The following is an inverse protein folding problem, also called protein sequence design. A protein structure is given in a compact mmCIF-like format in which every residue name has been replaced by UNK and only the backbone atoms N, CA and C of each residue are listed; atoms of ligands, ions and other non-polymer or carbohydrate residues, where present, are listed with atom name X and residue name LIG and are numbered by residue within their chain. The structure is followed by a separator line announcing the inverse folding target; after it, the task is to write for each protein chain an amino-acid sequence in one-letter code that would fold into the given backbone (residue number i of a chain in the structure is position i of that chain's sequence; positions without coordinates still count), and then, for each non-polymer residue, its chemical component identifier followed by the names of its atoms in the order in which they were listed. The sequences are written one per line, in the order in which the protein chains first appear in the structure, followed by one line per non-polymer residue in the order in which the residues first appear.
data_IF_879987769146
#
_entry.id   IF_879987769146
#
_cell.length_a   1.000
_cell.length_b   1.000
_cell.length_c   1.000
_cell.angle_alpha   90.00
_cell.angle_beta   90.00
_cell.angle_gamma   90.00
#
_symmetry.space_group_name_H-M   'P 1'
#
loop_
_entity.id
_entity.type
_entity.pdbx_description
1 polymer ?
#
# COMPACT_ATOMS: atom_id res chain seq x y z
N UNK A 1 23.49 -47.33 55.76
CA UNK A 1 24.35 -46.73 55.16
C UNK A 1 24.08 -45.45 53.46
N UNK A 2 23.78 -44.49 53.25
CA UNK A 2 24.63 -43.98 52.22
C UNK A 2 23.23 -43.68 51.15
N UNK A 3 22.88 -42.94 51.18
CA UNK A 3 21.90 -41.52 49.84
C UNK A 3 22.17 -42.45 48.58
N UNK A 4 21.54 -41.90 47.71
CA UNK A 4 21.38 -41.11 46.14
C UNK A 4 20.42 -41.09 45.76
N UNK A 5 19.49 -39.56 46.16
CA UNK A 5 18.19 -39.11 45.18
C UNK A 5 19.18 -38.50 44.34
N UNK A 6 18.80 -38.56 42.56
CA UNK A 6 19.10 -38.08 41.61
C UNK A 6 17.94 -36.78 41.53
N UNK A 7 18.86 -35.48 41.30
CA UNK A 7 18.03 -34.62 40.81
C UNK A 7 18.56 -34.12 39.48
N UNK A 8 16.87 -34.65 38.82
CA UNK A 8 16.88 -34.28 37.43
C UNK A 8 17.00 -32.57 37.66
N UNK A 9 17.80 -32.03 37.05
CA UNK A 9 17.64 -30.47 36.88
C UNK A 9 17.30 -30.74 35.27
N UNK A 10 15.80 -29.98 35.24
CA UNK A 10 15.47 -29.93 34.11
C UNK A 10 15.39 -28.11 33.53
N UNK A 11 16.89 -28.74 32.41
CA UNK A 11 16.75 -27.02 31.42
C UNK A 11 16.04 -27.04 30.93
N UNK A 12 14.38 -25.78 30.97
CA UNK A 12 13.64 -25.36 30.24
C UNK A 12 14.45 -24.25 29.53
N UNK A 13 14.65 -24.92 27.94
CA UNK A 13 15.47 -23.81 27.18
C UNK A 13 13.73 -23.09 26.75
N UNK A 14 13.78 -22.15 27.27
CA UNK A 14 12.58 -21.23 26.23
C UNK A 14 13.26 -21.03 25.02
N UNK A 15 12.80 -21.31 24.03
CA UNK A 15 13.47 -20.63 22.64
C UNK A 15 12.32 -19.45 22.39
N UNK A 16 12.81 -18.72 22.98
CA UNK A 16 12.54 -16.98 22.37
C UNK A 16 12.95 -17.24 20.90
N UNK A 17 11.89 -18.03 20.06
CA UNK A 17 11.61 -17.50 18.70
C UNK A 17 11.26 -16.21 18.37
N UNK A 18 12.17 -15.15 17.39
CA UNK A 18 11.99 -14.07 16.80
C UNK A 18 10.67 -14.39 16.00
N UNK A 19 9.39 -14.03 16.41
CA UNK A 19 8.50 -14.08 15.43
C UNK A 19 8.89 -12.79 14.22
N UNK A 20 8.71 -13.87 13.06
CA UNK A 20 9.42 -13.09 12.30
C UNK A 20 7.94 -12.85 11.43
N UNK A 21 7.45 -11.26 11.63
CA UNK A 21 6.21 -11.04 10.90
C UNK A 21 6.53 -11.12 9.39
N UNK A 22 5.72 -12.20 8.75
CA UNK A 22 5.65 -12.13 7.16
C UNK A 22 5.20 -10.55 7.12
N UNK A 23 6.59 -10.19 6.21
CA UNK A 23 6.33 -8.53 4.92
C UNK A 23 4.69 -8.68 4.81
N UNK A 24 4.27 -7.26 4.88
CA UNK A 24 2.89 -7.49 3.94
C UNK A 24 3.66 -7.29 2.61
N UNK A 25 2.56 -8.27 1.60
CA UNK A 25 2.94 -8.49 -0.19
C UNK A 25 1.47 -6.90 -0.43
N UNK A 26 2.15 -6.53 -2.20
CA UNK A 26 1.53 -5.48 -2.62
C UNK A 26 0.20 -6.05 -2.52
N UNK A 27 0.04 -7.12 -2.76
CA UNK A 27 -1.71 -7.98 -3.49
C UNK A 27 -2.19 -7.89 -2.10
N UNK A 28 -1.29 -7.99 -0.36
CA UNK A 28 -2.28 -7.92 0.71
C UNK A 28 -2.90 -6.63 0.33
N UNK A 29 -1.95 -5.31 0.43
CA UNK A 29 -2.06 -4.11 0.76
C UNK A 29 -3.19 -3.63 -0.67
N UNK A 30 -3.30 -4.20 -1.68
CA UNK A 30 -4.44 -3.66 -2.51
C UNK A 30 -5.62 -4.61 -2.54
N UNK A 31 -5.60 -5.65 -2.37
CA UNK A 31 -6.69 -6.56 -2.51
C UNK A 31 -7.32 -6.82 -0.69
N UNK A 32 -6.70 -6.56 0.24
CA UNK A 32 -7.30 -6.72 1.79
C UNK A 32 -6.83 -5.06 2.62
N UNK A 33 -6.50 -4.64 2.20
CA UNK A 33 -6.15 -3.47 2.66
C UNK A 33 -4.88 -3.13 4.07
N UNK A 34 -4.29 -4.68 3.78
CA UNK A 34 -2.98 -4.42 5.10
C UNK A 34 -2.11 -3.52 4.80
N UNK A 35 -1.69 -2.54 5.83
CA UNK A 35 -0.63 -1.72 5.76
C UNK A 35 0.56 -1.89 5.77
N UNK A 36 1.58 -1.84 5.30
CA UNK A 36 2.75 -2.04 5.43
C UNK A 36 4.29 -1.15 4.91
N UNK A 37 4.90 -1.90 4.95
CA UNK A 37 6.76 -1.09 4.49
C UNK A 37 7.06 -1.50 3.12
N UNK A 38 6.93 -0.98 2.42
CA UNK A 38 7.52 -1.13 1.10
C UNK A 38 9.05 -0.75 0.13
N UNK A 39 9.44 -1.71 -0.72
CA UNK A 39 10.80 -0.76 -1.70
C UNK A 39 9.64 0.60 -2.18
N UNK A 40 10.50 1.64 -2.10
CA UNK A 40 9.35 2.56 -3.60
C UNK A 40 10.36 3.48 -4.30
N UNK A 41 9.40 3.53 -5.37
CA UNK A 41 10.35 4.74 -5.90
C UNK A 41 9.18 5.90 -6.91
N UNK A 42 9.82 7.15 -6.90
CA UNK A 42 8.76 8.04 -7.19
C UNK A 42 9.83 9.01 -8.50
N UNK A 43 9.04 9.21 -9.48
CA UNK A 43 9.01 9.37 -11.06
C UNK A 43 10.76 8.64 -11.54
N UNK A 44 10.70 7.69 -11.30
CA UNK A 44 11.73 6.36 -11.41
C UNK A 44 13.23 6.48 -10.48
N UNK A 45 13.03 7.48 -9.40
CA UNK A 45 13.92 6.87 -8.05
C UNK A 45 13.72 6.81 -7.10
N UNK A 46 14.40 5.43 -6.92
CA UNK A 46 14.33 4.83 -6.00
C UNK A 46 14.78 5.36 -4.66
N UNK A 47 13.90 5.39 -3.71
CA UNK A 47 14.09 5.42 -2.14
C UNK A 47 14.89 5.03 -1.39
N UNK A 48 15.73 6.32 -0.62
CA UNK A 48 17.01 5.31 0.45
C UNK A 48 16.27 4.27 1.26
N UNK A 49 15.59 4.43 1.85
CA UNK A 49 14.59 3.27 2.48
C UNK A 49 12.71 3.12 2.15
N UNK A 50 12.35 1.71 2.82
CA UNK A 50 11.40 1.63 2.88
C UNK A 50 10.14 2.74 2.70
N UNK A 51 8.89 3.23 2.40
CA UNK A 51 7.86 3.64 2.41
C UNK A 51 6.85 2.80 3.46
N UNK A 52 6.21 3.82 4.31
CA UNK A 52 5.20 3.25 4.84
C UNK A 52 3.70 2.88 3.83
N UNK A 53 2.98 2.63 3.89
CA UNK A 53 1.80 2.57 3.06
C UNK A 53 0.74 2.20 3.52
N UNK A 54 -0.43 2.93 2.98
CA UNK A 54 -1.77 2.13 3.46
C UNK A 54 -2.53 2.60 2.33
N UNK A 55 -3.76 1.56 2.18
CA UNK A 55 -4.71 1.70 1.03
C UNK A 55 -6.22 0.94 1.98
N UNK A 56 -7.13 2.28 2.30
CA UNK A 56 -7.70 2.57 3.14
C UNK A 56 -9.31 3.46 2.36
N UNK A 57 -10.35 3.05 3.08
CA UNK A 57 -11.71 3.65 2.77
C UNK A 57 -11.84 5.21 3.42
N UNK A 58 -11.90 6.27 2.48
CA UNK A 58 -11.60 7.73 2.68
C UNK A 58 -12.77 8.40 1.90
N UNK A 59 -13.47 9.79 2.67
CA UNK A 59 -14.38 10.42 2.37
C UNK A 59 -13.47 11.51 1.49
N UNK A 60 -13.60 11.45 -0.32
CA UNK A 60 -12.84 12.42 -1.09
C UNK A 60 -14.06 13.47 -1.15
N UNK A 61 -13.30 14.41 -1.08
CA UNK A 61 -14.01 16.13 -1.59
C UNK A 61 -13.73 16.70 -3.28
N UNK A 62 -12.74 15.53 -3.31
CA UNK A 62 -12.32 16.22 -5.00
C UNK A 62 -13.60 16.59 -5.69
N UNK A 63 -13.48 17.33 -6.87
CA UNK A 63 -14.75 18.07 -7.32
C UNK A 63 -14.85 16.63 -8.67
N UNK A 64 -13.63 17.30 -9.66
CA UNK A 64 -14.13 16.04 -10.07
C UNK A 64 -14.34 14.74 -10.19
N UNK A 65 -14.02 13.95 -8.96
CA UNK A 65 -14.40 12.33 -8.41
C UNK A 65 -15.57 12.29 -7.68
N UNK A 66 -16.13 14.00 -7.29
CA UNK A 66 -17.31 13.70 -6.47
C UNK A 66 -18.20 13.81 -8.01
N UNK A 67 -18.23 14.65 -8.81
CA UNK A 67 -18.90 15.07 -10.16
C UNK A 67 -19.11 13.03 -11.15
N UNK A 68 -17.82 12.76 -10.78
CA UNK A 68 -18.01 11.25 -11.83
C UNK A 68 -18.86 10.27 -10.77
N UNK A 69 -17.99 10.25 -9.48
CA UNK A 69 -18.41 9.07 -8.82
C UNK A 69 -19.61 8.99 -7.83
N UNK A 70 -19.73 10.36 -7.71
CA UNK A 70 -20.98 11.21 -6.46
C UNK A 70 -22.29 11.13 -6.65
N UNK A 71 -22.83 9.59 -7.27
CA UNK A 71 -24.34 9.82 -7.19
C UNK A 71 -24.63 10.86 -8.62
N UNK A 72 -24.38 11.08 -9.35
CA UNK A 72 -24.95 11.99 -10.64
C UNK A 72 -24.91 13.61 -10.19
N UNK A 73 -23.80 13.95 -9.78
CA UNK A 73 -23.53 15.32 -9.15
C UNK A 73 -24.19 16.23 -8.29
N UNK A 74 -25.02 15.24 -7.36
CA UNK A 74 -25.58 15.57 -6.40
C UNK A 74 -24.67 15.91 -4.58
N UNK A 75 -23.95 14.64 -4.90
CA UNK A 75 -23.05 14.71 -4.39
C UNK A 75 -22.33 15.50 -3.49
N UNK A 76 -21.59 16.00 -2.21
CA UNK A 76 -20.33 16.86 -1.98
C UNK A 76 -19.25 16.05 -1.62
N UNK A 77 -19.87 14.72 -1.67
CA UNK A 77 -18.27 13.92 -1.21
C UNK A 77 -18.38 12.39 -1.74
N UNK A 78 -17.47 11.44 -1.90
CA UNK A 78 -17.60 10.28 -2.04
C UNK A 78 -16.70 9.61 -1.62
N UNK A 79 -17.15 8.12 -0.93
CA UNK A 79 -15.73 6.87 -0.15
C UNK A 79 -15.30 6.04 -1.51
N UNK A 80 -14.01 6.63 -1.84
CA UNK A 80 -13.31 5.77 -2.29
C UNK A 80 -12.15 4.98 -0.97
N UNK A 81 -11.30 4.23 -2.37
CA UNK A 81 -9.96 3.35 -1.49
C UNK A 81 -9.09 4.79 -2.04
N UNK A 82 -8.01 4.66 -1.04
CA UNK A 82 -6.73 5.80 -0.65
C UNK A 82 -5.85 5.06 -1.02
N UNK A 83 -4.78 5.03 -1.59
CA UNK A 83 -3.63 4.74 -1.04
C UNK A 83 -2.60 5.68 -0.98
N UNK A 84 -2.57 5.57 0.35
CA UNK A 84 -1.69 6.56 1.35
C UNK A 84 -0.20 6.27 1.19
N UNK A 85 1.02 7.07 0.69
CA UNK A 85 2.16 6.53 0.56
C UNK A 85 2.72 7.64 1.73
N UNK A 86 3.56 7.32 2.62
CA UNK A 86 4.37 8.29 3.44
C UNK A 86 6.02 7.86 2.99
N UNK A 87 6.24 8.98 2.71
CA UNK A 87 7.93 8.87 1.93
C UNK A 87 9.39 8.69 3.34
N UNK A 88 9.77 8.42 2.58
CA UNK A 88 11.20 8.27 3.64
C UNK A 88 11.36 9.72 4.22
N UNK A 89 11.20 10.74 3.87
CA UNK A 89 11.58 12.39 3.80
C UNK A 89 10.16 12.85 4.59
N UNK A 90 9.64 12.07 5.31
CA UNK A 90 7.79 12.74 5.91
C UNK A 90 7.17 13.05 5.06
N UNK A 91 7.02 13.21 3.25
CA UNK A 91 5.92 13.70 2.94
C UNK A 91 5.14 12.88 2.32
N UNK A 92 3.83 13.02 1.91
CA UNK A 92 2.94 12.18 1.75
C UNK A 92 2.36 12.17 0.16
N UNK A 93 2.17 11.35 -0.37
CA UNK A 93 1.23 11.28 -1.65
C UNK A 93 -0.43 10.16 -1.58
N UNK A 94 -1.44 10.84 -2.05
CA UNK A 94 -2.54 10.42 -1.73
C UNK A 94 -3.29 10.38 -3.11
N UNK A 95 -3.64 8.79 -3.23
CA UNK A 95 -4.29 8.67 -4.86
C UNK A 95 -5.46 7.49 -4.26
N UNK A 96 -6.50 7.93 -5.08
CA UNK A 96 -8.07 7.78 -5.15
C UNK A 96 -8.14 6.44 -6.27
N UNK A 97 -8.26 5.39 -6.14
CA UNK A 97 -8.69 4.55 -6.61
C UNK A 97 -10.59 4.62 -7.47
N UNK A 98 -10.14 4.34 -8.59
CA UNK A 98 -11.77 4.22 -9.23
C UNK A 98 -12.62 2.96 -9.35
N UNK A 99 -13.16 2.92 -10.21
CA UNK A 99 -13.89 1.91 -11.21
C UNK A 99 -12.47 1.04 -12.42
N UNK A 100 -12.51 0.58 -12.66
CA UNK A 100 -12.01 0.06 -13.95
C UNK A 100 -10.51 -0.14 -13.45
N UNK A 101 -9.59 -0.09 -12.07
CA UNK A 101 -8.71 1.02 -11.66
C UNK A 101 -7.85 1.45 -12.18
N UNK A 102 -9.04 2.67 -12.64
CA UNK A 102 -8.26 4.08 -12.65
C UNK A 102 -8.00 4.73 -11.56
N UNK A 103 -6.57 5.37 -11.50
CA UNK A 103 -6.04 5.82 -10.01
C UNK A 103 -5.94 7.43 -10.42
N UNK A 104 -6.43 8.28 -9.12
CA UNK A 104 -6.16 9.59 -9.35
C UNK A 104 -5.67 10.53 -8.35
N UNK A 105 -4.57 11.33 -8.35
CA UNK A 105 -3.58 12.03 -7.74
C UNK A 105 -4.61 13.28 -6.96
N UNK A 106 -4.59 12.82 -5.58
CA UNK A 106 -5.65 13.50 -4.70
C UNK A 106 -5.08 14.88 -4.61
N UNK A 107 -3.48 14.93 -4.50
CA UNK A 107 -2.60 15.75 -4.43
C UNK A 107 -2.47 17.01 -5.34
N UNK A 108 -2.86 16.67 -6.42
CA UNK A 108 -2.94 17.27 -7.63
C UNK A 108 -4.02 18.29 -7.77
N UNK A 109 -4.02 19.68 -8.43
CA UNK A 109 -5.21 20.13 -8.74
C UNK A 109 -6.14 19.69 -9.56
N UNK A 110 -7.39 19.19 -9.08
CA UNK A 110 -8.55 18.66 -9.65
C UNK A 110 -8.54 16.84 -9.89
N UNK A 111 -7.30 16.66 -9.25
CA UNK A 111 -7.55 14.82 -9.67
C UNK A 111 -6.99 14.58 -10.89
N UNK A 112 -5.78 14.88 -10.99
CA UNK A 112 -5.30 14.47 -12.07
C UNK A 112 -4.84 13.28 -12.30
N UNK A 113 -5.74 12.36 -13.37
CA UNK A 113 -5.55 10.68 -13.87
C UNK A 113 -4.44 10.49 -13.70
N UNK A 114 -4.17 9.29 -13.23
CA UNK A 114 -2.82 8.29 -13.48
C UNK A 114 -3.67 6.81 -14.10
N UNK A 115 -2.62 6.40 -14.24
CA UNK A 115 -3.45 4.65 -15.08
C UNK A 115 -2.46 3.65 -13.97
N UNK A 116 -2.73 2.58 -13.26
CA UNK A 116 -1.91 1.31 -12.92
C UNK A 116 -1.69 0.36 -14.21
N UNK A 117 -0.42 -0.05 -13.78
CA UNK A 117 0.47 -0.71 -14.78
C UNK A 117 -0.33 -2.07 -14.82
N UNK A 118 -1.18 -2.72 -15.49
CA UNK A 118 -1.47 -4.31 -15.90
C UNK A 118 -0.47 -5.20 -16.46
N UNK A 119 -0.40 -6.39 -16.03
CA UNK A 119 0.02 -7.48 -16.81
C UNK A 119 -1.23 -7.84 -17.86
N UNK A 120 -2.08 -7.97 -17.83
CA UNK A 120 -2.96 -7.83 -19.00
C UNK A 120 -4.22 -7.03 -18.15
N UNK A 121 -5.24 -6.76 -18.97
CA UNK A 121 -6.09 -6.21 -18.23
C UNK A 121 -7.34 -6.74 -17.89
N UNK A 122 -7.90 -7.20 -16.89
CA UNK A 122 -7.80 -6.03 -15.79
C UNK A 122 -6.76 -6.90 -14.46
N UNK A 123 -5.88 -7.52 -14.99
CA UNK A 123 -4.94 -8.65 -13.74
C UNK A 123 -3.72 -7.08 -13.32
N UNK A 124 -3.08 -6.91 -12.31
CA UNK A 124 -2.17 -6.69 -12.06
C UNK A 124 -0.91 -7.46 -12.15
N UNK A 125 0.22 -6.41 -12.51
CA UNK A 125 1.61 -7.85 -12.50
C UNK A 125 2.50 -7.32 -10.65
N UNK A 126 1.76 -8.32 -9.70
CA UNK A 126 2.37 -8.16 -8.52
C UNK A 126 3.51 -9.03 -7.98
N UNK A 127 4.27 -9.35 -9.44
CA UNK A 127 5.90 -9.76 -8.87
C UNK A 127 6.32 -8.35 -9.35
N UNK A 128 5.89 -7.59 -10.36
CA UNK A 128 6.64 -6.70 -10.32
C UNK A 128 6.50 -5.12 -9.84
N UNK A 129 5.39 -5.36 -8.57
CA UNK A 129 4.95 -4.18 -7.81
C UNK A 129 3.94 -3.55 -7.96
N UNK A 130 3.43 -2.57 -7.29
CA UNK A 130 2.11 -1.97 -8.08
C UNK A 130 3.06 -0.48 -8.39
N UNK A 131 2.23 -0.57 -10.08
CA UNK A 131 2.84 0.90 -10.45
C UNK A 131 2.10 1.71 -11.28
N UNK A 132 2.33 2.76 -10.68
CA UNK A 132 1.56 3.85 -11.01
C UNK A 132 2.14 4.94 -12.37
N UNK A 133 1.25 5.32 -13.51
CA UNK A 133 1.80 5.40 -14.73
C UNK A 133 1.14 7.17 -14.68
N UNK A 134 2.00 7.97 -14.76
CA UNK A 134 2.00 9.26 -15.32
C UNK A 134 1.01 9.29 -17.30
N UNK A 135 0.36 10.40 -17.15
CA UNK A 135 -0.56 10.84 -18.60
C UNK A 135 0.53 10.45 -19.78
N UNK A 136 2.02 10.30 -19.74
CA UNK A 136 2.77 10.09 -20.58
C UNK A 136 3.25 8.50 -20.67
N UNK A 137 2.24 7.25 -20.19
CA UNK A 137 2.72 6.02 -19.37
C UNK A 137 4.21 6.05 -18.83
N UNK A 138 4.66 6.77 -18.65
CA UNK A 138 6.12 6.42 -17.79
C UNK A 138 5.53 6.25 -16.50
N UNK A 139 6.48 5.62 -15.65
CA UNK A 139 6.72 5.32 -14.57
C UNK A 139 6.56 6.15 -13.47
N UNK A 140 5.44 6.20 -12.80
CA UNK A 140 5.72 7.70 -11.74
C UNK A 140 5.62 7.11 -10.56
N UNK A 141 5.11 6.23 -9.95
CA UNK A 141 4.99 5.51 -8.88
C UNK A 141 5.61 3.84 -8.97
N UNK A 142 6.47 3.38 -8.11
CA UNK A 142 6.37 1.81 -8.23
C UNK A 142 6.63 1.56 -6.47
N UNK A 143 6.07 0.89 -5.89
CA UNK A 143 5.84 -0.08 -4.62
C UNK A 143 6.18 -1.77 -4.65
N UNK A 144 6.96 -2.40 -4.11
CA UNK A 144 7.51 -3.37 -4.22
C UNK A 144 8.37 -4.03 -2.48
#
# INVERSE_FOLDING_TARGET
MIKRILRAAGLTMILFAPFASAEVSVRQLVESGKEGEFNCAYKGKTASKKCHVTNVEEVVTNKDLVAFYGAGGKAKSVKMQVLNILWPDQTHSRFAWGDSMEISNLDAKNGESYALKFAEWPELDYNKGLIILDAKNREYIRLW
#
